data_IF_975501181256
#
_entry.id   IF_975501181256
#
_cell.length_a   1.000
_cell.length_b   1.000
_cell.length_c   1.000
_cell.angle_alpha   90.00
_cell.angle_beta   90.00
_cell.angle_gamma   90.00
#
_symmetry.space_group_name_H-M   'P 1'
#
loop_
_entity.id
_entity.type
_entity.pdbx_description
1 polymer ?
#
# COMPACT_ATOMS: atom_id res chain seq x y z
N UNK A 1 2.46 -2.34 3.53
CA UNK A 1 3.55 -1.30 4.32
C UNK A 1 5.20 -2.04 4.58
N UNK A 2 4.41 -3.11 5.64
CA UNK A 2 5.75 -3.87 6.28
C UNK A 2 6.04 -4.75 5.56
N UNK A 3 5.19 -5.60 4.67
CA UNK A 3 5.28 -6.45 3.75
C UNK A 3 7.32 -6.08 2.97
N UNK A 4 6.18 -4.68 2.54
CA UNK A 4 7.41 -3.85 1.60
C UNK A 4 8.36 -3.46 2.08
N UNK A 5 8.82 -3.27 3.12
CA UNK A 5 10.11 -3.14 4.35
C UNK A 5 10.81 -4.44 4.38
N UNK A 6 10.42 -5.38 4.42
CA UNK A 6 10.73 -6.97 4.62
C UNK A 6 11.41 -6.87 3.54
N UNK A 7 11.02 -7.43 2.03
CA UNK A 7 11.19 -7.26 0.76
C UNK A 7 12.58 -6.47 0.23
N UNK A 8 12.67 -4.99 1.14
CA UNK A 8 13.47 -4.56 0.59
C UNK A 8 14.80 -4.43 1.75
N UNK A 9 14.48 -5.25 3.02
CA UNK A 9 15.73 -5.11 3.46
C UNK A 9 16.11 -6.45 3.17
N UNK A 10 15.55 -7.43 2.39
CA UNK A 10 16.77 -8.51 1.71
C UNK A 10 16.79 -8.53 0.28
N UNK A 11 16.51 -7.36 -0.17
CA UNK A 11 17.59 -6.51 -1.42
C UNK A 11 19.11 -6.90 -1.20
N UNK A 12 19.77 -6.40 -0.80
CA UNK A 12 21.35 -6.17 -0.21
C UNK A 12 21.60 -7.62 -0.13
N UNK A 13 21.37 -8.68 0.01
CA UNK A 13 22.31 -9.67 0.29
C UNK A 13 21.55 -10.70 -0.95
N UNK A 14 20.99 -10.02 -2.24
CA UNK A 14 20.19 -10.84 -3.21
C UNK A 14 21.58 -10.77 -4.04
N UNK A 15 21.20 -11.26 -5.19
CA UNK A 15 22.23 -11.39 -6.68
C UNK A 15 21.50 -10.45 -7.80
N UNK A 16 22.62 -9.39 -8.41
CA UNK A 16 22.61 -8.32 -9.40
C UNK A 16 20.94 -8.49 -10.64
N UNK A 17 20.71 -9.97 -10.42
CA UNK A 17 19.86 -10.40 -11.25
C UNK A 17 18.24 -10.31 -10.53
N UNK A 18 18.38 -10.68 -9.28
CA UNK A 18 17.27 -10.57 -8.64
C UNK A 18 16.68 -9.01 -8.46
N UNK A 19 17.57 -8.70 -8.53
CA UNK A 19 17.46 -6.98 -7.58
C UNK A 19 16.20 -6.50 -8.91
N UNK A 20 16.77 -6.70 -10.08
CA UNK A 20 15.49 -5.82 -11.28
C UNK A 20 14.27 -7.01 -10.92
N UNK A 21 14.12 -7.66 -10.75
CA UNK A 21 13.00 -8.52 -10.30
C UNK A 21 12.43 -8.19 -9.12
N UNK A 22 12.91 -7.78 -8.02
CA UNK A 22 12.51 -7.25 -7.10
C UNK A 22 11.86 -5.45 -7.62
N UNK A 23 12.73 -4.64 -7.54
CA UNK A 23 12.26 -3.79 -7.84
C UNK A 23 11.00 -3.33 -9.02
N UNK A 24 10.66 -4.30 -9.58
CA UNK A 24 9.35 -4.35 -10.46
C UNK A 24 8.35 -4.80 -9.66
N UNK A 25 8.52 -5.98 -8.65
CA UNK A 25 7.44 -6.06 -7.71
C UNK A 25 6.74 -5.31 -6.95
N UNK A 26 8.11 -4.74 -6.33
CA UNK A 26 8.20 -3.24 -5.31
C UNK A 26 7.15 -2.36 -6.05
N UNK A 27 7.47 -1.91 -7.19
CA UNK A 27 6.48 -0.70 -7.79
C UNK A 27 4.87 -1.25 -7.70
N UNK A 28 4.62 -2.48 -8.58
CA UNK A 28 3.51 -3.20 -8.82
C UNK A 28 2.89 -3.39 -6.81
N UNK A 29 4.04 -3.16 -6.06
CA UNK A 29 3.13 -3.35 -4.67
C UNK A 29 3.06 -1.92 -3.95
N UNK A 30 3.50 -0.91 -4.60
CA UNK A 30 3.40 0.39 -4.54
C UNK A 30 1.90 0.35 -4.73
N UNK A 31 1.90 0.38 -5.66
CA UNK A 31 0.59 0.66 -7.05
C UNK A 31 -0.73 0.52 -5.76
N UNK A 32 -0.78 -1.16 -5.63
CA UNK A 32 -1.50 -1.69 -5.30
C UNK A 32 -2.00 -1.33 -3.26
N UNK A 33 -1.26 -0.52 -2.71
CA UNK A 33 -1.45 -0.10 -1.88
C UNK A 33 -1.88 1.38 -1.42
N UNK A 34 -1.30 1.94 -2.80
CA UNK A 34 -2.15 3.64 -3.13
C UNK A 34 -3.60 3.44 -3.53
N UNK A 35 -4.11 2.44 -4.04
CA UNK A 35 -5.50 1.99 -4.46
C UNK A 35 -5.75 1.45 -3.27
N UNK A 36 -5.54 0.89 -2.49
CA UNK A 36 -6.07 0.44 -0.77
C UNK A 36 -6.35 1.90 -0.14
N UNK A 37 -5.35 2.71 -0.24
CA UNK A 37 -4.98 4.02 0.51
C UNK A 37 -6.27 4.84 0.32
N UNK A 38 -7.07 5.23 -0.88
CA UNK A 38 -8.14 5.57 -1.74
C UNK A 38 -9.12 5.28 -1.45
N UNK A 39 -9.39 4.07 -1.34
CA UNK A 39 -10.93 3.16 -0.60
C UNK A 39 -11.06 3.18 0.36
N UNK A 40 -9.61 3.19 1.73
CA UNK A 40 -10.04 3.43 3.00
C UNK A 40 -10.20 5.22 2.98
N UNK A 41 -9.44 5.87 2.66
CA UNK A 41 -10.22 7.34 2.91
C UNK A 41 -11.96 7.66 2.66
N UNK A 42 -12.26 6.91 1.29
CA UNK A 42 -13.32 6.40 1.14
C UNK A 42 -14.53 6.39 1.94
N UNK A 43 -13.90 5.02 2.58
CA UNK A 43 -15.42 4.41 3.56
C UNK A 43 -15.08 5.26 5.10
N UNK A 44 -14.19 6.09 4.85
CA UNK A 44 -13.99 6.65 6.58
C UNK A 44 -14.77 8.38 5.81
N UNK A 45 -15.02 8.61 4.66
CA UNK A 45 -15.57 9.67 4.42
C UNK A 45 -17.10 9.96 4.39
N UNK A 46 -17.83 8.65 3.86
CA UNK A 46 -19.12 7.83 3.54
C UNK A 46 -19.54 7.83 5.62
N UNK A 47 -18.46 7.16 6.35
CA UNK A 47 -19.11 6.54 7.72
C UNK A 47 -18.77 7.96 7.93
N UNK A 48 -18.44 8.92 8.36
CA UNK A 48 -18.46 10.34 9.04
C UNK A 48 -19.55 10.71 8.29
N UNK A 49 -19.91 11.22 6.93
CA UNK A 49 -21.24 12.06 6.57
C UNK A 49 -22.26 10.96 7.35
N UNK A 50 -22.66 9.64 7.56
CA UNK A 50 -23.66 9.13 7.60
C UNK A 50 -23.56 9.44 8.99
N UNK A 51 -22.88 9.18 10.01
CA UNK A 51 -23.17 9.29 11.16
C UNK A 51 -23.27 10.81 11.49
N UNK A 52 -22.29 12.16 10.69
CA UNK A 52 -23.02 13.25 11.00
C UNK A 52 -24.26 13.74 10.27
N UNK A 53 -24.98 12.76 9.55
CA UNK A 53 -26.31 12.95 9.32
C UNK A 53 -27.42 12.09 10.00
N UNK A 54 -27.03 11.24 10.97
CA UNK A 54 -27.75 10.88 12.17
C UNK A 54 -27.86 11.19 13.27
N UNK A 55 -26.76 12.16 13.57
CA UNK A 55 -26.88 13.03 14.87
C UNK A 55 -27.32 14.40 14.58
N UNK A 56 -27.76 14.88 13.66
CA UNK A 56 -27.95 16.12 12.79
C UNK A 56 -29.71 16.44 12.68
#
# INVERSE_FOLDING_TARGET
HLLLTLLGNTGPMMNSMMINLLIITQLLLLTLEFAVSIIQSYVFAILSTLYSSEVI
#
